data_IF_932323692940
#
_entry.id   IF_932323692940
#
_cell.length_a   1.000
_cell.length_b   1.000
_cell.length_c   1.000
_cell.angle_alpha   90.00
_cell.angle_beta   90.00
_cell.angle_gamma   90.00
#
_symmetry.space_group_name_H-M   'P 1'
#
loop_
_entity.id
_entity.type
_entity.pdbx_description
1 polymer ?
#
# COMPACT_ATOMS: atom_id res chain seq x y z
N UNK A 1 8.78 -8.07 -3.89
CA UNK A 1 8.40 -7.68 -2.34
C UNK A 1 9.59 -6.77 -1.85
N UNK A 2 11.07 -6.48 -2.25
CA UNK A 2 11.83 -5.49 -1.82
C UNK A 2 11.37 -4.29 -1.74
N UNK A 3 10.63 -3.71 -3.06
CA UNK A 3 9.82 -2.25 -2.97
C UNK A 3 9.45 -2.03 -2.07
N UNK A 4 8.09 -3.01 -1.54
CA UNK A 4 7.60 -2.42 -0.34
C UNK A 4 8.00 -2.90 0.86
N UNK A 5 9.29 -3.73 1.39
CA UNK A 5 9.94 -3.10 2.06
C UNK A 5 10.70 -1.72 2.39
N UNK A 6 11.42 -1.12 1.06
CA UNK A 6 11.79 0.08 1.04
C UNK A 6 10.60 1.10 1.59
N UNK A 7 9.09 1.04 0.91
CA UNK A 7 8.14 2.04 0.91
C UNK A 7 7.66 2.03 2.61
N UNK A 8 7.60 0.94 3.36
CA UNK A 8 7.60 0.57 4.56
C UNK A 8 8.48 0.94 5.79
N UNK A 9 10.07 1.20 5.59
CA UNK A 9 11.03 1.78 5.50
C UNK A 9 11.14 3.55 5.59
N UNK A 10 10.21 4.02 4.66
CA UNK A 10 9.76 5.62 4.63
C UNK A 10 8.82 5.61 5.77
N UNK A 11 7.89 4.92 5.52
CA UNK A 11 6.89 5.05 6.55
C UNK A 11 7.26 5.58 7.90
N UNK A 12 8.02 3.98 8.49
CA UNK A 12 8.81 4.27 9.49
C UNK A 12 9.66 5.43 9.94
N UNK A 13 10.19 6.00 9.19
CA UNK A 13 10.87 7.22 9.30
C UNK A 13 9.56 8.61 9.75
N UNK A 14 8.48 8.43 8.88
CA UNK A 14 7.97 9.35 8.75
C UNK A 14 7.13 9.57 10.21
N UNK A 15 6.72 7.99 10.76
CA UNK A 15 6.23 7.77 12.15
C UNK A 15 7.26 8.35 13.12
N UNK A 16 8.32 7.79 12.68
CA UNK A 16 9.48 8.75 13.92
C UNK A 16 9.44 9.99 14.06
N UNK A 17 9.14 10.65 12.65
CA UNK A 17 9.01 11.98 12.84
C UNK A 17 7.52 12.50 13.55
N UNK A 18 6.79 12.11 13.37
CA UNK A 18 5.17 12.01 14.03
C UNK A 18 5.29 12.35 15.75
N UNK A 19 6.14 11.23 16.00
CA UNK A 19 6.52 11.21 17.79
C UNK A 19 7.39 12.17 17.63
N UNK A 20 8.38 12.87 17.22
CA UNK A 20 8.99 14.13 17.27
C UNK A 20 8.21 14.82 18.08
N UNK A 21 7.56 15.64 16.28
CA UNK A 21 6.53 16.35 16.50
C UNK A 21 5.82 16.60 17.65
N UNK A 22 5.14 15.84 18.41
CA UNK A 22 4.25 15.48 19.73
C UNK A 22 4.80 15.65 20.39
N UNK A 23 6.59 15.48 21.06
CA UNK A 23 7.27 15.97 22.00
C UNK A 23 7.81 17.40 21.75
N UNK A 24 7.96 18.18 20.69
CA UNK A 24 8.53 19.38 20.79
C UNK A 24 7.28 20.12 20.08
N UNK A 25 5.81 19.88 20.57
CA UNK A 25 4.95 20.67 20.10
C UNK A 25 4.65 21.40 19.34
N UNK A 26 5.22 20.77 17.70
CA UNK A 26 4.87 21.37 16.89
C UNK A 26 3.28 21.63 16.23
N UNK A 27 3.13 22.75 15.73
CA UNK A 27 2.11 23.22 15.03
C UNK A 27 1.37 21.85 14.97
N UNK A 28 -0.51 22.33 14.86
CA UNK A 28 -1.17 21.20 14.66
C UNK A 28 -2.13 20.83 13.24
N UNK A 29 -1.83 21.58 12.32
CA UNK A 29 -2.00 21.83 10.96
C UNK A 29 -0.34 21.22 10.42
N UNK A 30 0.66 21.00 10.74
CA UNK A 30 2.33 20.63 9.98
C UNK A 30 1.84 19.27 10.67
N UNK A 31 1.65 18.91 11.83
CA UNK A 31 1.17 17.53 12.26
C UNK A 31 0.27 17.02 11.30
N UNK A 32 -1.22 17.53 11.03
CA UNK A 32 -1.77 16.46 10.33
C UNK A 32 -1.72 16.48 9.00
N UNK A 33 -0.70 17.44 8.64
CA UNK A 33 -0.36 17.15 7.36
C UNK A 33 0.36 15.86 7.07
N UNK A 34 1.70 15.84 8.10
CA UNK A 34 2.27 14.69 7.92
C UNK A 34 1.81 13.45 8.48
N UNK A 35 0.90 13.31 9.08
CA UNK A 35 0.23 12.14 9.74
C UNK A 35 -0.33 11.94 8.53
N UNK A 36 -1.40 12.35 7.60
CA UNK A 36 -2.05 12.65 6.34
C UNK A 36 -1.17 12.00 5.58
N UNK A 37 0.11 12.54 5.04
CA UNK A 37 0.90 11.68 4.14
C UNK A 37 1.55 10.72 4.51
N UNK A 38 1.96 10.38 5.77
CA UNK A 38 2.07 8.62 5.89
C UNK A 38 1.08 7.67 5.80
N UNK A 39 -0.26 8.16 6.39
CA UNK A 39 -1.46 7.20 6.12
C UNK A 39 -1.81 6.59 4.59
N UNK A 40 -1.52 8.09 3.97
CA UNK A 40 -1.58 7.74 1.88
C UNK A 40 -0.58 6.75 1.57
N UNK A 41 0.81 6.88 2.02
CA UNK A 41 1.95 6.44 1.95
C UNK A 41 1.81 4.91 2.68
N UNK A 42 1.04 4.57 3.68
CA UNK A 42 0.82 3.55 3.82
C UNK A 42 -0.69 2.41 3.35
N UNK A 43 -1.22 3.34 2.89
CA UNK A 43 -3.33 3.10 2.29
C UNK A 43 -2.49 2.30 0.55
N UNK A 44 -1.18 2.94 0.05
CA UNK A 44 -0.68 2.86 -1.15
C UNK A 44 -0.11 1.84 -0.84
N UNK A 45 0.87 1.35 -0.04
CA UNK A 45 1.35 -0.09 0.54
C UNK A 45 0.63 -1.36 0.63
N UNK A 46 -0.43 -0.95 1.23
CA UNK A 46 -1.27 -2.11 1.53
C UNK A 46 -2.04 -2.59 0.18
N UNK A 47 -1.95 -1.51 -0.90
CA UNK A 47 -2.95 -1.60 -2.10
C UNK A 47 -2.18 -2.85 -2.56
N UNK A 48 -0.60 -2.82 -2.73
CA UNK A 48 0.66 -3.28 -3.63
C UNK A 48 0.65 -4.65 -2.94
N UNK A 49 0.34 -4.81 -1.45
CA UNK A 49 0.53 -6.19 -0.89
C UNK A 49 -0.82 -6.90 -1.17
N UNK A 50 -2.02 -6.11 -0.96
CA UNK A 50 -3.29 -7.20 -1.77
C UNK A 50 -3.12 -7.67 -3.04
N UNK A 51 -3.04 -6.55 -4.13
CA UNK A 51 -2.18 -6.99 -5.10
C UNK A 51 -1.74 -8.27 -5.63
N UNK A 52 -0.55 -8.22 -4.55
CA UNK A 52 0.42 -9.43 -4.96
C UNK A 52 0.02 -10.44 -4.11
N UNK A 53 -1.12 -10.72 -3.27
CA UNK A 53 -1.10 -12.03 -2.39
C UNK A 53 -2.21 -12.24 -2.98
N UNK A 54 -3.31 -11.32 -3.84
CA UNK A 54 -4.61 -12.47 -4.82
C UNK A 54 -3.87 -12.76 -5.75
N UNK A 55 -2.91 -12.50 -6.69
CA UNK A 55 -1.97 -13.37 -7.71
C UNK A 55 -2.10 -14.59 -6.92
N UNK A 56 -1.19 -14.76 -5.56
CA UNK A 56 -0.58 -15.92 -4.86
C UNK A 56 -1.92 -16.61 -4.82
N UNK A 57 -2.90 -16.35 -4.11
CA UNK A 57 -3.59 -16.82 -2.91
C UNK A 57 -4.53 -17.64 -4.00
N UNK A 58 -4.93 -17.39 -5.08
CA UNK A 58 -5.91 -17.78 -5.88
C UNK A 58 -5.45 -18.97 -6.75
N UNK A 59 -4.09 -18.34 -6.93
CA UNK A 59 -3.48 -19.25 -8.28
C UNK A 59 -2.89 -20.38 -7.07
N UNK A 60 -2.50 -20.68 -6.10
CA UNK A 60 -2.38 -21.47 -5.37
C UNK A 60 -3.43 -22.83 -4.32
N UNK A 61 -4.40 -21.72 -4.20
CA UNK A 61 -5.84 -22.40 -3.26
C UNK A 61 -6.72 -22.82 -4.26
N UNK A 62 -7.33 -22.22 -4.85
CA UNK A 62 -8.49 -22.44 -6.07
C UNK A 62 -8.45 -23.15 -7.04
N UNK A 63 -7.56 -23.06 -7.90
CA UNK A 63 -7.51 -24.19 -9.02
C UNK A 63 -8.36 -23.52 -10.47
N UNK A 64 -7.93 -23.66 -11.03
CA UNK A 64 -8.76 -23.04 -12.32
C UNK A 64 -8.11 -23.37 -13.69
N UNK A 65 -8.71 -23.75 -14.78
CA UNK A 65 -7.95 -23.80 -16.18
C UNK A 65 -7.04 -22.82 -16.98
N UNK A 66 -6.15 -22.36 -17.23
CA UNK A 66 -5.52 -21.47 -17.97
C UNK A 66 -6.39 -20.24 -18.48
N UNK A 67 -7.53 -20.10 -18.94
CA UNK A 67 -8.70 -19.26 -19.27
C UNK A 67 -9.28 -18.21 -17.97
N UNK A 68 -9.47 -18.92 -16.57
CA UNK A 68 -9.92 -18.48 -15.80
C UNK A 68 -8.37 -17.78 -14.77
N UNK A 69 -7.37 -18.33 -14.80
CA UNK A 69 -6.02 -17.46 -14.28
C UNK A 69 -5.91 -16.20 -15.21
N UNK A 70 -6.17 -16.13 -16.84
CA UNK A 70 -5.69 -15.10 -17.52
C UNK A 70 -6.62 -13.89 -16.95
N UNK A 71 -7.72 -14.17 -16.83
CA UNK A 71 -9.22 -13.21 -16.69
C UNK A 71 -8.87 -12.68 -15.47
N UNK A 72 -8.30 -13.70 -14.22
CA UNK A 72 -8.02 -12.85 -12.88
C UNK A 72 -6.79 -12.01 -13.31
N UNK A 73 -5.82 -12.54 -14.07
CA UNK A 73 -5.02 -11.60 -14.15
C UNK A 73 -5.20 -10.10 -14.78
N UNK A 74 -5.87 -10.31 -16.02
CA UNK A 74 -6.26 -8.96 -15.98
C UNK A 74 -7.40 -8.16 -15.37
N UNK A 75 -8.22 -9.02 -13.99
CA UNK A 75 -8.98 -8.35 -13.06
C UNK A 75 -7.88 -7.57 -12.34
N UNK A 76 -7.01 -8.33 -11.74
CA UNK A 76 -6.09 -7.60 -10.92
C UNK A 76 -5.28 -6.65 -11.33
N UNK A 77 -4.71 -6.88 -13.07
CA UNK A 77 -4.21 -5.53 -13.35
C UNK A 77 -4.90 -4.36 -13.45
N UNK A 78 -6.35 -4.29 -13.64
CA UNK A 78 -7.31 -3.41 -13.77
C UNK A 78 -7.66 -2.69 -12.55
N UNK A 79 -7.68 -3.41 -11.62
CA UNK A 79 -8.23 -2.90 -10.27
C UNK A 79 -6.77 -2.12 -9.66
N UNK A 80 -5.44 -3.01 -9.88
CA UNK A 80 -4.16 -1.79 -9.73
C UNK A 80 -4.08 -0.94 -10.04
N UNK A 81 -4.50 -0.90 -11.29
CA UNK A 81 -4.29 0.78 -12.51
C UNK A 81 -5.60 2.01 -12.11
N UNK A 82 -6.65 1.16 -11.21
CA UNK A 82 -8.03 2.51 -11.05
C UNK A 82 -7.41 2.57 -9.74
N UNK A 83 -6.45 2.04 -8.94
CA UNK A 83 -6.35 1.79 -7.44
C UNK A 83 -5.55 3.24 -7.31
N UNK A 84 -4.46 3.19 -8.34
CA UNK A 84 -4.03 4.58 -8.23
C UNK A 84 -3.56 5.45 -8.50
N UNK A 85 -5.00 5.34 -9.05
CA UNK A 85 -5.60 6.97 -9.85
C UNK A 85 -6.56 7.63 -8.82
N UNK A 86 -6.88 6.72 -7.39
CA UNK A 86 -7.64 7.38 -6.68
C UNK A 86 -7.02 8.45 -5.65
N UNK A 87 -5.89 9.64 -6.24
CA UNK A 87 -5.70 10.47 -5.34
C UNK A 87 -6.44 11.68 -5.21
#
# INVERSE_FOLDING_TARGET
MEKIINRLKRVEGQIRGLQRMIVAGEDCDKFLDQLTAARSALDRIGRLVIVNNMKKCVGEKVGGDEEFLQNLDEAITLFAQHIDRLK
#
